data_IF_942104064573
#
_entry.id   IF_942104064573
#
_cell.length_a   1.000
_cell.length_b   1.000
_cell.length_c   1.000
_cell.angle_alpha   90.00
_cell.angle_beta   90.00
_cell.angle_gamma   90.00
#
_symmetry.space_group_name_H-M   'P 1'
#
loop_
_entity.id
_entity.type
_entity.pdbx_description
1 polymer ?
#
# COMPACT_ATOMS: atom_id res chain seq x y z
N UNK A 1 21.55 13.36 -2.73
CA UNK A 1 20.52 13.12 -3.91
C UNK A 1 20.37 11.68 -4.18
N UNK A 2 20.12 10.13 -3.50
CA UNK A 2 19.94 9.32 -4.12
C UNK A 2 19.01 9.16 -4.71
N UNK A 3 18.54 9.15 -6.42
CA UNK A 3 17.12 8.75 -6.98
C UNK A 3 16.45 7.48 -6.32
N UNK A 4 14.96 8.34 -6.13
CA UNK A 4 14.10 7.45 -5.72
C UNK A 4 13.34 6.56 -7.38
N UNK A 5 14.24 5.29 -6.77
CA UNK A 5 13.49 4.71 -8.26
C UNK A 5 11.99 4.43 -7.77
N UNK A 6 11.29 4.96 -8.10
CA UNK A 6 9.35 5.05 -8.49
C UNK A 6 9.40 3.56 -9.75
N UNK A 7 8.41 2.34 -9.17
CA UNK A 7 8.31 1.81 -10.12
C UNK A 7 7.40 1.74 -11.24
N UNK A 8 7.63 1.37 -12.26
CA UNK A 8 6.20 2.04 -13.52
C UNK A 8 5.16 1.14 -12.55
N UNK A 9 3.87 1.65 -12.74
CA UNK A 9 2.49 0.91 -12.64
C UNK A 9 2.65 -0.53 -13.12
N UNK A 10 2.27 -1.26 -12.27
CA UNK A 10 1.90 -2.68 -12.38
C UNK A 10 0.28 -2.56 -12.29
N UNK A 11 -0.12 -3.30 -13.64
CA UNK A 11 -1.91 -3.43 -13.96
C UNK A 11 -1.90 -4.75 -14.24
N UNK A 12 -2.69 -5.55 -13.49
CA UNK A 12 -3.41 -6.99 -14.03
C UNK A 12 -4.26 -6.06 -15.56
N UNK A 13 -4.18 -6.64 -16.66
CA UNK A 13 -4.66 -6.55 -18.00
C UNK A 13 -6.08 -7.22 -17.22
N UNK A 14 -7.07 -6.73 -17.08
CA UNK A 14 -8.90 -7.34 -17.12
C UNK A 14 -8.59 -8.36 -18.32
N UNK A 15 -9.31 -9.12 -17.94
CA UNK A 15 -9.87 -9.89 -19.23
C UNK A 15 -10.22 -9.48 -20.20
N UNK A 16 -10.36 -9.69 -21.54
CA UNK A 16 -10.40 -9.06 -22.36
C UNK A 16 -12.11 -8.60 -22.53
N UNK A 17 -12.12 -7.66 -22.81
CA UNK A 17 -13.61 -7.09 -23.31
C UNK A 17 -13.43 -5.87 -24.38
N UNK A 18 -13.73 -6.12 -25.79
CA UNK A 18 -13.15 -5.29 -26.44
C UNK A 18 -13.66 -4.43 -26.66
N UNK A 19 -12.56 -3.07 -26.31
CA UNK A 19 -12.71 -1.50 -26.60
C UNK A 19 -11.79 -0.86 -27.03
N UNK A 20 -11.79 -0.39 -28.49
CA UNK A 20 -10.35 0.96 -28.94
C UNK A 20 -10.51 1.92 -27.72
N UNK A 21 -9.62 2.40 -27.03
CA UNK A 21 -9.17 3.15 -26.72
C UNK A 21 -7.46 3.41 -26.91
N UNK A 22 -7.23 4.76 -27.92
CA UNK A 22 -6.29 5.69 -28.49
C UNK A 22 -4.93 6.05 -27.38
N UNK A 23 -4.31 5.12 -27.68
CA UNK A 23 -2.41 5.67 -27.41
C UNK A 23 -2.45 7.43 -26.84
N UNK A 24 -3.03 7.50 -26.37
CA UNK A 24 -1.87 9.38 -26.44
C UNK A 24 -0.68 9.43 -25.17
N UNK A 25 0.61 9.39 -25.88
CA UNK A 25 1.78 9.58 -25.44
C UNK A 25 1.41 11.10 -24.58
N UNK A 26 1.40 11.20 -23.38
CA UNK A 26 2.01 12.31 -22.70
C UNK A 26 3.71 12.73 -22.86
N UNK A 27 3.90 13.66 -23.76
CA UNK A 27 5.49 13.63 -24.04
C UNK A 27 5.69 14.78 -23.14
N UNK A 28 6.89 15.13 -21.68
CA UNK A 28 7.64 15.60 -21.02
C UNK A 28 7.38 17.11 -21.63
N UNK A 29 6.54 17.92 -21.12
CA UNK A 29 6.63 19.63 -21.14
C UNK A 29 7.27 20.06 -19.83
N UNK A 30 9.06 20.40 -20.41
CA UNK A 30 9.68 20.98 -19.48
C UNK A 30 9.32 22.99 -19.89
N UNK A 31 9.14 23.33 -18.98
CA UNK A 31 8.39 24.86 -18.80
C UNK A 31 9.92 25.69 -18.95
N UNK A 32 10.22 26.98 -20.26
CA UNK A 32 11.22 27.34 -20.22
C UNK A 32 10.16 28.90 -20.42
N UNK A 33 10.65 29.98 -19.26
CA UNK A 33 10.24 31.33 -19.56
C UNK A 33 10.57 32.41 -19.95
N UNK A 34 9.57 33.14 -19.95
CA UNK A 34 10.15 35.00 -20.83
C UNK A 34 9.13 34.83 -22.26
N UNK A 35 8.63 35.97 -22.72
CA UNK A 35 8.62 37.48 -22.30
C UNK A 35 6.79 38.20 -22.98
N UNK A 36 6.96 39.07 -22.60
CA UNK A 36 6.00 40.23 -23.02
C UNK A 36 5.86 40.45 -24.13
N UNK A 37 5.04 41.12 -24.60
CA UNK A 37 5.04 41.96 -25.41
C UNK A 37 2.72 42.58 -25.82
N UNK A 38 2.97 44.22 -25.48
CA UNK A 38 1.82 44.40 -25.74
C UNK A 38 1.33 44.82 -27.31
N UNK A 39 0.23 44.80 -27.76
CA UNK A 39 -0.78 46.11 -27.96
C UNK A 39 -2.12 45.80 -29.12
N UNK A 40 -2.96 47.13 -29.02
CA UNK A 40 -4.13 47.32 -30.01
C UNK A 40 -4.89 46.87 -30.70
N UNK A 41 -6.42 46.40 -30.25
CA UNK A 41 -7.22 47.71 -30.31
C UNK A 41 -8.05 47.40 -31.66
N UNK A 42 -9.40 46.49 -31.63
CA UNK A 42 -10.81 47.91 -32.05
C UNK A 42 -11.51 46.86 -32.01
N UNK A 43 -13.06 47.49 -31.52
CA UNK A 43 -14.55 47.16 -31.22
C UNK A 43 -14.80 48.32 -32.51
N UNK A 44 -15.98 48.50 -33.20
CA UNK A 44 -16.92 47.82 -32.20
C UNK A 44 -18.61 46.95 -33.26
N UNK A 45 -19.44 46.52 -32.85
CA UNK A 45 -21.20 46.66 -33.34
C UNK A 45 -21.07 45.80 -33.38
N UNK A 46 -22.51 45.06 -32.52
CA UNK A 46 -23.69 45.34 -31.84
C UNK A 46 -24.68 44.78 -31.88
N UNK A 47 -25.37 44.45 -30.86
CA UNK A 47 -26.96 43.77 -30.77
C UNK A 47 -26.71 43.06 -29.65
N UNK A 48 -28.08 43.77 -28.73
CA UNK A 48 -28.27 43.41 -27.66
C UNK A 48 -29.36 42.09 -27.64
N UNK A 49 -28.84 41.36 -26.71
CA UNK A 49 -30.08 40.43 -25.96
C UNK A 49 -29.81 39.78 -24.66
N UNK A 50 -30.75 40.31 -23.35
CA UNK A 50 -31.04 39.33 -22.38
C UNK A 50 -30.13 38.82 -21.58
N UNK A 51 -29.82 39.39 -20.50
CA UNK A 51 -29.54 38.94 -19.27
C UNK A 51 -29.86 37.32 -18.92
N UNK A 52 -29.19 36.56 -18.56
CA UNK A 52 -29.33 35.28 -18.45
C UNK A 52 -27.50 35.46 -17.11
N UNK A 53 -27.44 35.64 -16.35
CA UNK A 53 -26.82 35.60 -15.23
C UNK A 53 -26.79 34.48 -15.11
N UNK A 54 -25.72 33.55 -15.56
CA UNK A 54 -25.48 32.18 -15.40
C UNK A 54 -24.84 32.23 -14.16
N UNK A 55 -25.48 31.94 -12.97
CA UNK A 55 -24.77 31.47 -11.23
C UNK A 55 -23.55 30.61 -12.08
N UNK A 56 -22.54 30.53 -11.93
CA UNK A 56 -21.84 29.79 -11.66
C UNK A 56 -21.97 29.10 -10.44
N UNK A 57 -22.74 28.22 -10.48
CA UNK A 57 -23.04 27.36 -8.80
C UNK A 57 -21.10 26.56 -9.33
N UNK A 58 -20.75 27.18 -8.13
CA UNK A 58 -19.59 26.20 -7.53
C UNK A 58 -20.12 24.78 -7.61
N UNK A 59 -19.20 23.94 -8.48
CA UNK A 59 -19.73 22.84 -7.98
C UNK A 59 -19.20 22.27 -7.00
N UNK A 60 -19.64 22.03 -6.27
CA UNK A 60 -19.26 21.58 -4.63
C UNK A 60 -19.01 20.02 -4.90
N UNK A 61 -18.01 19.99 -4.17
CA UNK A 61 -17.18 18.70 -4.94
C UNK A 61 -17.71 17.80 -4.78
N UNK A 62 -18.24 16.61 -5.76
CA UNK A 62 -19.08 15.13 -5.69
C UNK A 62 -18.65 14.06 -4.74
N UNK A 63 -18.39 14.32 -3.32
CA UNK A 63 -18.58 13.51 -2.26
C UNK A 63 -20.28 13.47 -1.75
N UNK A 64 -20.96 13.31 -3.14
CA UNK A 64 -22.01 12.32 -2.64
C UNK A 64 -21.91 10.94 -2.05
N UNK A 65 -22.84 10.72 -0.93
CA UNK A 65 -22.20 9.69 -0.30
C UNK A 65 -21.90 8.49 -1.50
N UNK A 66 -21.24 7.79 -1.39
CA UNK A 66 -20.43 6.84 -2.66
C UNK A 66 -20.85 5.71 -2.24
N UNK A 67 -22.33 4.97 -2.38
CA UNK A 67 -22.62 4.19 -2.20
C UNK A 67 -22.12 2.85 -3.09
N UNK A 68 -21.05 3.27 -4.06
CA UNK A 68 -20.79 2.42 -4.84
C UNK A 68 -18.97 3.35 -4.90
N UNK A 69 -17.87 3.11 -4.07
CA UNK A 69 -16.75 3.22 -4.00
C UNK A 69 -16.08 2.82 -4.59
N UNK A 70 -16.72 1.31 -5.51
CA UNK A 70 -16.27 0.20 -5.68
C UNK A 70 -15.46 -0.90 -5.05
N UNK A 71 -15.33 -0.90 -3.78
CA UNK A 71 -15.27 -1.55 -2.91
C UNK A 71 -15.50 -3.49 -3.28
N UNK A 72 -15.06 -4.31 -3.43
CA UNK A 72 -15.68 -5.25 -3.79
C UNK A 72 -15.71 -5.45 -5.15
N UNK A 73 -15.18 -4.87 -6.13
CA UNK A 73 -14.74 -5.12 -7.48
C UNK A 73 -13.31 -5.84 -8.06
N UNK A 74 -12.26 -5.79 -6.94
CA UNK A 74 -11.47 -6.64 -6.46
C UNK A 74 -11.71 -7.34 -5.86
N UNK A 75 -10.47 -9.08 -5.96
CA UNK A 75 -10.93 -9.61 -5.52
C UNK A 75 -9.98 -10.90 -4.70
N UNK A 76 -9.40 -11.87 -3.60
CA UNK A 76 -8.65 -12.53 -3.35
C UNK A 76 -7.73 -13.21 -4.77
N UNK A 77 -8.29 -13.50 -5.49
CA UNK A 77 -7.40 -13.94 -7.22
C UNK A 77 -6.94 -12.95 -7.22
N UNK A 78 -7.18 -11.70 -7.46
CA UNK A 78 -6.91 -10.21 -7.84
C UNK A 78 -5.71 -10.00 -7.35
N UNK A 79 -5.68 -10.18 -5.53
CA UNK A 79 -4.53 -9.95 -5.32
C UNK A 79 -3.35 -11.12 -5.39
N UNK A 80 -3.65 -12.55 -5.35
CA UNK A 80 -2.60 -13.18 -5.79
C UNK A 80 -1.72 -13.20 -7.25
N UNK A 81 -2.74 -12.73 -8.25
CA UNK A 81 -2.51 -12.56 -9.52
C UNK A 81 -1.45 -11.11 -9.53
N UNK A 82 -1.65 -10.26 -8.01
CA UNK A 82 -1.02 -9.10 -8.18
C UNK A 82 0.41 -9.43 -7.53
N UNK A 83 0.81 -10.67 -6.58
CA UNK A 83 1.28 -10.75 -6.21
C UNK A 83 2.35 -11.49 -6.86
N UNK A 84 2.16 -12.41 -7.34
CA UNK A 84 2.59 -12.94 -8.86
C UNK A 84 3.17 -12.12 -9.93
N UNK A 85 2.41 -11.25 -10.10
CA UNK A 85 3.23 -10.30 -11.23
C UNK A 85 4.14 -9.74 -10.40
N UNK A 86 4.34 -8.96 -9.07
CA UNK A 86 5.44 -8.35 -8.48
C UNK A 86 7.21 -9.41 -8.99
N UNK A 87 7.72 -8.70 -9.30
CA UNK A 87 8.87 -8.92 -9.33
C UNK A 87 9.74 -9.97 -8.64
N UNK A 88 10.13 -10.87 -8.36
CA UNK A 88 10.11 -12.08 -7.93
C UNK A 88 11.93 -11.78 -7.07
N UNK A 89 12.66 -11.39 -8.73
CA UNK A 89 13.72 -11.60 -8.64
C UNK A 89 14.62 -10.19 -8.64
N UNK A 90 13.99 -8.99 -8.37
CA UNK A 90 14.46 -8.12 -9.01
C UNK A 90 16.03 -7.36 -7.97
N UNK A 91 15.97 -8.05 -7.01
CA UNK A 91 17.16 -7.49 -6.07
C UNK A 91 17.33 -6.10 -6.21
N UNK A 92 16.64 -5.44 -6.43
CA UNK A 92 16.67 -3.69 -5.93
C UNK A 92 16.45 -3.50 -4.65
N UNK A 93 16.24 -2.26 -4.78
CA UNK A 93 16.27 -1.42 -3.21
C UNK A 93 14.88 -1.58 -3.07
N UNK A 94 14.20 -1.37 -1.79
CA UNK A 94 13.34 -0.82 -1.22
C UNK A 94 12.51 0.42 -2.15
N UNK A 95 11.68 0.74 -2.17
CA UNK A 95 11.13 1.71 -3.22
C UNK A 95 9.54 1.76 -3.16
N UNK A 96 8.82 2.97 -3.79
CA UNK A 96 7.69 3.36 -3.69
C UNK A 96 6.68 2.80 -5.68
N UNK A 97 5.85 2.11 -5.00
CA UNK A 97 4.93 2.31 -6.33
C UNK A 97 3.24 3.13 -6.01
N UNK A 98 2.50 3.57 -7.50
CA UNK A 98 0.93 3.40 -7.17
C UNK A 98 0.84 2.56 -7.61
N UNK A 99 -0.54 2.13 -7.14
CA UNK A 99 -1.44 0.52 -7.97
C UNK A 99 -1.52 1.39 -9.39
N UNK A 100 -2.11 0.72 -10.41
CA UNK A 100 -2.75 0.98 -11.46
C UNK A 100 -4.29 1.49 -11.00
N UNK A 101 -4.79 0.39 -10.57
CA UNK A 101 -6.19 0.75 -10.61
C UNK A 101 -6.26 1.89 -9.29
N UNK A 102 -6.06 2.56 -8.56
CA UNK A 102 -6.12 3.35 -7.70
C UNK A 102 -6.24 4.39 -9.14
N UNK A 103 -5.89 4.71 -10.24
CA UNK A 103 -6.47 5.94 -11.19
C UNK A 103 -6.04 7.27 -10.66
N UNK A 104 -6.60 8.25 -11.06
CA UNK A 104 -6.73 9.87 -10.68
C UNK A 104 -7.92 9.96 -9.41
N UNK A 105 -6.83 10.55 -8.65
CA UNK A 105 -8.33 10.94 -7.49
C UNK A 105 -9.31 11.93 -8.21
N UNK A 106 -10.44 11.76 -7.37
CA UNK A 106 -11.90 12.56 -7.72
C UNK A 106 -11.76 13.95 -7.31
N UNK A 107 -10.80 13.75 -6.20
CA UNK A 107 -11.16 15.70 -5.31
C UNK A 107 -10.02 16.18 -5.55
N UNK A 108 -10.09 17.43 -5.71
CA UNK A 108 -9.29 18.55 -6.01
C UNK A 108 -7.78 18.44 -4.75
N UNK A 109 -6.59 18.72 -5.23
CA UNK A 109 -5.86 18.48 -4.16
C UNK A 109 -5.81 17.23 -2.97
N UNK A 110 -6.20 15.90 -3.67
CA UNK A 110 -6.03 15.04 -3.00
C UNK A 110 -4.92 15.05 -1.75
N UNK A 111 -5.59 14.36 -0.78
CA UNK A 111 -4.28 14.00 0.12
C UNK A 111 -3.71 12.55 -0.16
N UNK A 112 -2.28 12.87 0.36
CA UNK A 112 -1.69 11.65 0.11
C UNK A 112 -1.51 10.20 1.18
N UNK A 113 -1.43 9.20 0.82
CA UNK A 113 -1.56 7.95 1.61
C UNK A 113 -0.61 7.00 1.02
N UNK A 114 0.11 6.35 2.47
CA UNK A 114 1.34 6.08 1.79
C UNK A 114 0.94 4.44 2.43
N UNK A 115 1.10 3.61 2.17
CA UNK A 115 0.92 1.96 2.32
C UNK A 115 1.84 1.32 2.98
N UNK A 116 2.41 1.16 4.01
CA UNK A 116 3.60 0.26 4.58
C UNK A 116 3.14 -1.18 4.51
N UNK A 117 4.02 -2.25 3.71
CA UNK A 117 3.78 -3.46 4.26
C UNK A 117 3.79 -4.40 4.97
N UNK A 118 3.29 -5.28 5.62
CA UNK A 118 3.70 -6.89 6.10
C UNK A 118 5.42 -7.38 6.20
N UNK A 119 5.85 -8.30 6.89
CA UNK A 119 6.90 -8.53 6.53
C UNK A 119 7.18 -9.67 5.51
N UNK A 120 6.04 -9.69 4.72
CA UNK A 120 6.45 -9.53 2.84
C UNK A 120 7.21 -8.93 2.15
N UNK A 121 6.52 -7.65 2.54
CA UNK A 121 6.96 -6.49 1.98
C UNK A 121 6.19 -6.30 0.61
N UNK A 122 5.20 -7.09 0.08
CA UNK A 122 4.94 -6.78 -1.42
C UNK A 122 4.04 -5.42 -1.67
N UNK A 123 3.25 -4.71 -1.16
CA UNK A 123 2.88 -3.54 -0.72
C UNK A 123 1.04 -3.33 -1.84
N UNK A 124 0.92 -5.16 -1.55
CA UNK A 124 -0.47 -5.13 -2.34
C UNK A 124 -1.84 -5.40 -1.43
N UNK A 125 -1.28 -5.36 0.10
CA UNK A 125 -2.60 -5.56 1.16
C UNK A 125 -3.78 -5.07 0.73
N UNK A 126 -3.54 -3.54 0.21
CA UNK A 126 -4.78 -2.85 -0.13
C UNK A 126 -5.18 -3.00 -1.22
N UNK A 127 -5.17 -4.34 -2.06
CA UNK A 127 -5.89 -4.12 -3.72
C UNK A 127 -7.50 -4.39 -3.33
N UNK A 128 -7.85 -4.55 -2.84
CA UNK A 128 -9.23 -4.57 -2.87
C UNK A 128 -10.05 -3.86 -2.32
N UNK A 129 -9.30 -2.79 -1.65
CA UNK A 129 -9.70 -1.03 -1.71
C UNK A 129 -8.83 -0.09 -2.32
N UNK A 130 -7.87 -0.62 -3.29
CA UNK A 130 -7.69 0.76 -4.26
C UNK A 130 -8.37 1.10 -5.01
N UNK A 131 -9.01 0.77 -5.41
CA UNK A 131 -10.71 1.43 -6.48
C UNK A 131 -11.23 2.75 -5.54
N UNK A 132 -11.62 2.02 -4.07
CA UNK A 132 -12.32 3.17 -3.44
C UNK A 132 -11.54 4.18 -2.60
N UNK A 133 -9.97 4.05 -2.70
CA UNK A 133 -9.16 4.83 -1.47
C UNK A 133 -8.77 6.10 -3.00
N UNK A 134 -8.50 5.01 -4.42
CA UNK A 134 -7.83 6.19 -5.42
C UNK A 134 -8.83 7.21 -5.45
N UNK A 135 -10.07 6.99 -5.32
CA UNK A 135 -11.34 8.44 -5.67
C UNK A 135 -10.89 9.44 -4.75
N UNK A 136 -10.06 9.19 -3.53
CA UNK A 136 -9.73 10.13 -2.31
C UNK A 136 -8.66 10.49 -2.02
N UNK A 137 -7.72 9.77 -2.29
CA UNK A 137 -6.10 9.41 -2.22
C UNK A 137 -5.28 9.10 -3.35
N UNK A 138 -3.81 9.99 -3.45
CA UNK A 138 -2.74 9.55 -4.32
C UNK A 138 -2.36 8.71 -2.97
N UNK A 139 -2.56 7.36 -3.77
CA UNK A 139 -1.91 5.92 -3.20
C UNK A 139 -0.74 5.73 -3.30
N UNK A 140 0.28 5.18 -2.73
CA UNK A 140 1.56 5.14 -2.89
C UNK A 140 1.93 3.75 -1.92
N UNK A 141 2.34 2.87 -2.33
CA UNK A 141 2.51 1.87 -1.49
C UNK A 141 4.19 1.69 -1.45
N UNK A 142 4.82 1.36 -0.28
CA UNK A 142 6.10 0.97 -0.18
C UNK A 142 6.12 -1.09 -0.44
N UNK A 143 7.23 -1.44 -1.58
CA UNK A 143 7.59 -2.61 -1.98
C UNK A 143 8.81 -2.88 -1.00
N UNK A 144 9.08 -4.09 -0.43
CA UNK A 144 10.43 -4.26 0.02
C UNK A 144 10.70 -6.05 -0.39
N UNK A 145 11.59 -5.93 -1.47
CA UNK A 145 12.07 -7.27 -2.18
C UNK A 145 12.39 -8.28 -1.08
N UNK A 146 11.73 -9.28 -1.30
CA UNK A 146 12.12 -10.61 -0.49
C UNK A 146 13.45 -10.76 0.24
N UNK A 147 13.92 -10.88 -0.94
CA UNK A 147 16.05 -11.23 -0.48
C UNK A 147 16.71 -9.66 -0.31
N UNK A 148 15.47 -8.45 -0.10
CA UNK A 148 16.40 -7.11 0.94
C UNK A 148 16.80 -7.20 2.01
N UNK A 149 18.20 -6.94 2.41
CA UNK A 149 18.52 -7.19 3.41
C UNK A 149 18.93 -5.59 4.39
N UNK A 150 17.88 -5.06 3.90
CA UNK A 150 18.25 -3.19 4.53
C UNK A 150 17.95 -3.11 6.22
N UNK A 151 18.47 -3.02 7.16
CA UNK A 151 18.16 -3.10 8.69
C UNK A 151 17.01 -2.19 8.58
N UNK A 152 16.05 -2.33 9.97
CA UNK A 152 14.90 -1.34 10.40
C UNK A 152 15.00 -0.14 10.25
N UNK A 153 16.64 0.51 10.69
CA UNK A 153 16.70 1.59 10.42
C UNK A 153 17.00 2.14 8.96
N UNK A 154 17.25 1.59 7.75
CA UNK A 154 17.93 1.56 6.74
C UNK A 154 16.10 2.30 6.07
N UNK A 155 15.31 1.23 6.64
CA UNK A 155 13.83 1.44 6.09
C UNK A 155 12.83 2.42 6.45
N UNK A 156 13.03 2.62 8.17
CA UNK A 156 12.62 3.60 8.22
C UNK A 156 13.32 4.73 7.98
N UNK A 157 14.47 5.12 7.07
CA UNK A 157 15.14 6.71 7.17
C UNK A 157 14.52 6.58 5.47
N UNK A 158 14.35 5.40 4.33
CA UNK A 158 13.37 5.46 3.44
C UNK A 158 12.39 6.32 3.65
N UNK A 159 11.75 5.62 4.35
CA UNK A 159 10.33 6.19 5.18
C UNK A 159 10.30 7.40 4.85
N UNK A 160 11.44 7.76 6.14
CA UNK A 160 11.01 9.37 6.47
C UNK A 160 11.13 10.12 5.57
N UNK A 161 12.36 9.70 4.58
CA UNK A 161 12.92 10.71 3.65
C UNK A 161 11.73 11.27 2.71
N UNK A 162 11.01 10.42 2.62
CA UNK A 162 10.26 10.04 1.31
C UNK A 162 8.43 11.30 1.96
N UNK A 163 8.48 10.52 3.60
CA UNK A 163 7.34 11.73 4.38
C UNK A 163 8.03 12.88 3.99
N UNK A 164 9.36 13.26 4.42
CA UNK A 164 9.92 14.74 4.24
C UNK A 164 10.22 15.70 3.39
N UNK A 165 9.93 14.81 2.25
CA UNK A 165 9.82 15.06 0.25
C UNK A 165 8.34 15.94 0.12
N UNK A 166 7.84 14.86 0.93
CA UNK A 166 6.54 15.06 0.29
C UNK A 166 5.44 16.17 1.16
N UNK A 167 5.91 16.42 2.58
CA UNK A 167 5.74 17.39 3.24
C UNK A 167 6.56 18.90 2.71
N UNK A 168 7.58 18.65 2.78
CA UNK A 168 8.36 20.06 1.81
C UNK A 168 7.79 20.35 0.57
N UNK A 169 7.07 19.64 -0.15
CA UNK A 169 6.51 19.60 -1.16
C UNK A 169 5.26 20.70 -1.56
N UNK A 170 4.66 20.20 -0.55
CA UNK A 170 3.01 19.91 0.30
C UNK A 170 2.60 20.53 1.41
N UNK A 171 3.18 21.65 2.41
CA UNK A 171 3.07 21.54 3.97
C UNK A 171 2.10 21.53 4.36
N UNK A 172 0.91 21.85 3.55
CA UNK A 172 -0.35 21.49 4.07
C UNK A 172 -1.63 20.50 3.52
N UNK A 173 -0.56 19.92 2.94
CA UNK A 173 -1.48 18.50 2.36
C UNK A 173 -1.24 17.35 3.40
N UNK A 174 -2.75 16.77 3.82
CA UNK A 174 -2.44 15.80 4.90
C UNK A 174 -1.43 14.33 4.61
N UNK A 175 -0.68 13.41 5.20
CA UNK A 175 -0.02 12.07 5.03
C UNK A 175 -0.79 11.20 6.07
N UNK A 176 -1.93 10.29 5.13
CA UNK A 176 -2.09 9.30 5.25
C UNK A 176 -1.07 8.30 5.39
N UNK A 177 -1.00 7.44 6.43
CA UNK A 177 0.14 5.96 6.62
C UNK A 177 -0.81 5.29 7.18
N UNK A 178 -0.84 4.17 6.87
CA UNK A 178 -1.44 2.90 6.97
C UNK A 178 -0.11 2.09 7.32
N UNK A 179 -0.24 1.19 8.02
CA UNK A 179 1.03 0.01 8.40
C UNK A 179 0.27 -0.98 8.98
N UNK A 180 0.38 -2.44 7.94
CA UNK A 180 0.09 -3.52 8.02
C UNK A 180 1.44 -4.61 9.23
N UNK A 181 1.10 -4.73 9.69
CA UNK A 181 1.68 -5.69 10.77
C UNK A 181 3.59 -5.04 11.46
N UNK A 182 4.20 -5.43 10.03
CA UNK A 182 5.66 -4.89 10.26
C UNK A 182 5.59 -3.26 9.99
N UNK A 183 4.89 -2.75 8.77
CA UNK A 183 4.52 -1.77 8.69
C UNK A 183 3.73 -0.66 9.29
N UNK A 184 3.17 -0.92 10.30
CA UNK A 184 2.94 -0.55 11.39
C UNK A 184 3.88 -0.06 12.76
N UNK A 185 4.94 -0.89 12.51
CA UNK A 185 6.36 -0.82 13.43
C UNK A 185 6.80 0.63 12.93
N UNK A 186 7.04 0.67 11.63
CA UNK A 186 7.69 1.51 10.40
C UNK A 186 6.79 3.20 10.71
N UNK A 187 5.38 2.82 10.60
CA UNK A 187 4.72 3.95 10.50
C UNK A 187 4.89 4.60 12.08
N UNK A 188 4.40 4.16 13.17
CA UNK A 188 4.71 4.53 14.47
C UNK A 188 6.60 5.39 14.28
N UNK A 189 6.97 4.69 13.94
CA UNK A 189 8.28 5.27 14.18
C UNK A 189 8.55 6.04 13.63
N UNK A 190 8.46 6.40 12.50
CA UNK A 190 8.04 7.59 11.21
C UNK A 190 7.47 8.48 11.56
N UNK A 191 6.28 8.34 12.75
CA UNK A 191 5.56 9.42 13.41
C UNK A 191 6.24 10.00 14.23
N UNK A 192 7.20 9.00 15.16
CA UNK A 192 7.40 9.89 16.29
C UNK A 192 8.84 10.28 15.84
N UNK A 193 9.38 10.61 15.05
CA UNK A 193 10.43 11.16 14.63
C UNK A 193 10.37 12.72 13.90
N UNK A 194 8.58 12.61 13.39
CA UNK A 194 8.46 13.80 12.59
C UNK A 194 7.29 14.36 13.04
N UNK A 195 7.23 14.57 14.53
CA UNK A 195 5.45 15.31 15.54
C UNK A 195 5.42 16.79 14.87
N UNK A 196 6.41 17.32 14.04
CA UNK A 196 5.86 18.27 13.32
C UNK A 196 4.93 18.08 12.14
N UNK A 197 5.26 16.85 11.26
CA UNK A 197 4.44 17.25 10.16
C UNK A 197 2.93 15.98 10.66
N UNK A 198 1.95 16.96 9.58
CA UNK A 198 0.54 16.74 9.96
C UNK A 198 0.50 14.93 9.30
N UNK A 199 0.59 13.99 10.15
CA UNK A 199 0.56 12.89 10.27
C UNK A 199 -0.48 11.78 10.29
N UNK A 200 -2.02 11.36 10.05
CA UNK A 200 -2.76 10.39 10.27
C UNK A 200 -2.14 9.08 10.28
N UNK A 201 -2.54 8.06 11.16
CA UNK A 201 -1.98 6.84 11.00
C UNK A 201 -3.28 5.61 11.10
N UNK A 202 -3.38 5.05 10.29
CA UNK A 202 -4.15 3.78 11.06
C UNK A 202 -3.04 2.42 11.03
N UNK A 203 -3.04 1.80 11.63
CA UNK A 203 -2.39 0.71 12.08
C UNK A 203 -3.33 -0.43 11.80
N UNK A 204 -2.76 -1.41 11.50
CA UNK A 204 -3.38 -2.43 11.24
C UNK A 204 -2.90 -3.85 11.82
N UNK A 205 -3.26 -4.82 12.86
CA UNK A 205 -2.62 -5.55 13.40
C UNK A 205 -0.59 -4.92 13.49
N UNK A 206 -0.63 -4.02 14.37
CA UNK A 206 0.54 -3.60 14.02
C UNK A 206 1.27 -4.62 14.81
N UNK A 207 2.67 -5.30 14.47
CA UNK A 207 3.57 -6.33 15.41
C UNK A 207 4.21 -5.89 16.18
N UNK A 208 4.17 -4.45 16.89
CA UNK A 208 4.75 -3.77 18.02
C UNK A 208 4.84 -5.07 19.67
N UNK A 209 3.56 -6.16 19.10
CA UNK A 209 3.54 -7.03 20.50
C UNK A 209 4.42 -8.44 20.02
N UNK A 210 5.08 -8.96 18.98
CA UNK A 210 5.97 -9.50 18.41
C UNK A 210 7.00 -9.80 19.21
N UNK A 211 7.69 -9.23 20.08
CA UNK A 211 8.61 -9.41 21.08
C UNK A 211 8.36 -10.12 21.99
N UNK A 212 6.84 -10.50 22.50
CA UNK A 212 6.60 -10.94 23.24
C UNK A 212 5.51 -12.58 22.52
N UNK A 213 5.54 -12.80 21.66
CA UNK A 213 4.84 -13.60 21.17
C UNK A 213 5.63 -15.15 20.85
N UNK A 214 5.00 -16.48 20.83
CA UNK A 214 6.00 -17.43 20.57
C UNK A 214 6.74 -17.24 19.42
N UNK A 215 7.05 -16.03 18.28
CA UNK A 215 8.20 -16.06 17.88
C UNK A 215 9.29 -16.11 18.64
N UNK A 216 9.67 -15.51 19.64
CA UNK A 216 11.18 -15.12 20.40
C UNK A 216 11.24 -16.70 20.65
N UNK A 217 10.72 -17.61 21.25
CA UNK A 217 10.78 -19.14 21.39
C UNK A 217 11.08 -19.75 20.55
N UNK A 218 10.58 -20.01 19.22
CA UNK A 218 11.17 -20.16 17.78
C UNK A 218 12.22 -19.74 16.82
N UNK A 219 12.18 -18.58 17.38
CA UNK A 219 13.89 -17.81 16.14
C UNK A 219 15.01 -18.60 16.66
N UNK A 220 15.40 -19.09 17.83
CA UNK A 220 16.38 -19.58 18.23
C UNK A 220 16.81 -20.87 17.29
N UNK A 221 15.50 -21.90 17.33
CA UNK A 221 15.31 -23.00 16.81
C UNK A 221 15.76 -22.69 14.92
N UNK A 222 15.20 -22.20 14.57
CA UNK A 222 15.05 -21.40 13.03
C UNK A 222 16.38 -21.27 12.60
N UNK A 223 17.34 -20.18 13.82
CA UNK A 223 18.44 -19.90 13.26
C UNK A 223 19.74 -21.02 13.15
N UNK A 224 19.17 -22.37 13.65
CA UNK A 224 19.71 -23.82 13.51
C UNK A 224 19.89 -24.30 12.51
N UNK A 225 18.99 -23.90 11.83
CA UNK A 225 18.89 -24.39 9.96
C UNK A 225 19.53 -24.04 9.18
N UNK A 226 20.13 -24.65 8.00
CA UNK A 226 21.14 -24.46 7.17
C UNK A 226 19.96 -23.27 6.34
N UNK A 227 20.45 -22.20 6.30
CA UNK A 227 19.86 -21.38 5.32
C UNK A 227 19.15 -21.00 3.73
N UNK A 228 19.68 -21.99 3.16
CA UNK A 228 19.62 -22.48 1.67
C UNK A 228 18.20 -23.63 1.59
N UNK A 229 17.94 -23.63 2.99
CA UNK A 229 16.65 -24.55 2.98
C UNK A 229 15.35 -24.37 2.34
N UNK A 230 14.82 -24.59 1.45
CA UNK A 230 13.30 -24.08 1.21
C UNK A 230 12.34 -24.35 2.22
N UNK A 231 11.53 -22.58 2.11
CA UNK A 231 10.40 -23.26 3.11
C UNK A 231 9.05 -23.24 3.04
N UNK A 232 9.26 -24.89 2.77
CA UNK A 232 8.31 -25.47 2.38
C UNK A 232 7.17 -25.83 3.07
N UNK A 233 7.17 -25.56 4.41
CA UNK A 233 6.20 -26.22 5.75
C UNK A 233 5.23 -24.72 5.84
N UNK A 234 3.75 -25.01 5.90
CA UNK A 234 2.76 -23.94 5.81
C UNK A 234 2.95 -22.94 6.73
N UNK A 235 2.95 -24.02 8.20
CA UNK A 235 3.51 -23.42 9.39
C UNK A 235 4.41 -22.27 9.74
N UNK A 236 5.71 -22.49 8.46
CA UNK A 236 6.29 -21.10 8.43
C UNK A 236 6.66 -20.44 7.61
N UNK A 237 5.36 -20.33 7.02
CA UNK A 237 5.13 -19.55 5.92
C UNK A 237 3.71 -18.43 6.42
N UNK A 238 3.43 -18.83 7.83
CA UNK A 238 2.21 -17.97 8.50
C UNK A 238 3.12 -16.60 8.75
N UNK A 239 4.39 -16.79 9.51
CA UNK A 239 5.04 -15.94 9.59
C UNK A 239 5.56 -14.54 8.91
N UNK A 240 5.15 -15.10 7.43
CA UNK A 240 5.39 -14.01 6.04
C UNK A 240 4.30 -13.40 5.79
N UNK A 241 3.35 -14.42 5.47
CA UNK A 241 2.00 -13.82 4.69
C UNK A 241 0.65 -14.05 5.50
N UNK A 242 0.94 -14.48 6.62
CA UNK A 242 0.03 -14.45 7.30
C UNK A 242 -0.50 -16.37 7.75
N UNK A 243 -1.63 -16.36 7.79
CA UNK A 243 -2.14 -17.80 8.12
C UNK A 243 -2.83 -17.86 6.86
N UNK A 244 -2.95 -18.68 5.78
CA UNK A 244 -3.31 -19.49 4.69
C UNK A 244 -4.96 -19.60 4.65
N UNK A 245 -5.33 -20.12 5.90
CA UNK A 245 -6.61 -20.48 6.26
C UNK A 245 -7.77 -19.15 7.03
N UNK A 246 -6.78 -18.32 7.09
CA UNK A 246 -7.35 -17.16 7.35
C UNK A 246 -7.72 -16.28 6.77
N UNK A 247 -6.44 -16.12 5.10
CA UNK A 247 -6.90 -15.38 4.32
C UNK A 247 -7.81 -15.46 3.39
N UNK A 248 -7.78 -17.16 3.29
CA UNK A 248 -8.81 -17.75 2.89
C UNK A 248 -10.39 -17.49 2.44
N UNK A 249 -10.51 -17.26 4.27
CA UNK A 249 -11.88 -17.01 4.92
C UNK A 249 -12.28 -15.62 4.92
N UNK A 250 -11.43 -14.42 3.90
CA UNK A 250 -11.45 -13.02 3.88
C UNK A 250 -12.93 -12.86 2.50
N UNK A 251 -12.40 -13.94 1.64
CA UNK A 251 -13.27 -14.16 0.51
C UNK A 251 -14.76 -14.77 0.98
N UNK A 252 -14.93 -15.11 1.85
CA UNK A 252 -15.98 -15.82 2.12
C UNK A 252 -17.11 -14.61 2.85
N UNK A 253 -18.30 -14.34 1.73
CA UNK A 253 -19.52 -13.49 2.06
C UNK A 253 -20.29 -13.57 3.18
N UNK A 254 -20.54 -13.05 4.24
CA UNK A 254 -21.45 -13.03 5.31
C UNK A 254 -22.83 -13.62 4.67
N UNK A 255 -23.66 -14.32 5.14
CA UNK A 255 -25.08 -14.74 5.18
C UNK A 255 -24.93 -16.06 4.24
N UNK A 256 -23.89 -16.66 3.49
CA UNK A 256 -24.13 -17.83 2.60
C UNK A 256 -24.39 -19.13 3.58
N UNK A 257 -25.22 -19.95 2.81
CA UNK A 257 -25.42 -21.44 3.43
C UNK A 257 -23.85 -22.06 3.60
N UNK A 258 -24.34 -22.61 4.59
CA UNK A 258 -22.86 -24.21 5.11
C UNK A 258 -22.33 -24.28 3.54
N UNK A 259 -22.82 -24.57 2.65
CA UNK A 259 -22.41 -25.73 1.44
C UNK A 259 -22.05 -24.46 0.66
N UNK A 260 -22.62 -23.48 0.38
CA UNK A 260 -21.73 -22.01 -0.50
C UNK A 260 -20.65 -21.64 0.81
N UNK A 261 -20.63 -21.47 1.72
CA UNK A 261 -19.04 -21.26 2.38
C UNK A 261 -18.40 -22.17 2.70
N UNK A 262 -18.70 -23.55 2.26
CA UNK A 262 -17.42 -24.44 2.42
C UNK A 262 -16.77 -24.22 0.92
N UNK A 263 -17.50 -24.39 -0.34
CA UNK A 263 -17.55 -24.32 -1.71
C UNK A 263 -16.37 -22.75 -2.16
N UNK A 264 -16.52 -21.38 -1.39
CA UNK A 264 -16.09 -20.45 -1.49
C UNK A 264 -15.00 -20.43 -0.58
N UNK A 265 -15.00 -20.71 0.37
CA UNK A 265 -13.79 -21.17 1.02
C UNK A 265 -12.57 -22.19 0.72
N UNK A 266 -13.03 -23.43 -0.32
CA UNK A 266 -12.43 -24.00 -0.77
C UNK A 266 -11.60 -23.85 -2.16
N UNK A 267 -13.06 -22.83 -2.97
CA UNK A 267 -12.39 -21.96 -4.35
C UNK A 267 -11.53 -21.23 -4.09
N UNK A 268 -11.34 -20.66 -2.47
CA UNK A 268 -10.15 -19.33 -2.43
C UNK A 268 -8.90 -20.44 -1.75
N UNK A 269 -9.23 -21.44 -0.93
CA UNK A 269 -7.68 -22.36 -1.14
C UNK A 269 -7.02 -22.51 -1.96
N UNK A 270 -7.53 -22.96 -3.08
CA UNK A 270 -7.54 -23.84 -4.04
C UNK A 270 -6.45 -22.63 -4.73
N UNK A 271 -6.83 -21.33 -5.07
CA UNK A 271 -6.58 -20.28 -6.10
C UNK A 271 -5.44 -19.98 -5.38
N UNK A 272 -4.81 -20.29 -3.91
CA UNK A 272 -3.92 -20.07 -3.12
C UNK A 272 -2.29 -21.03 -3.50
N UNK A 273 -2.91 -22.30 -3.81
CA UNK A 273 -1.95 -23.20 -4.08
C UNK A 273 -0.75 -23.02 -4.64
N UNK A 274 -0.84 -22.16 -5.78
CA UNK A 274 0.16 -22.13 -7.50
C UNK A 274 0.91 -20.81 -6.40
N UNK A 275 0.54 -20.01 -5.74
CA UNK A 275 1.76 -19.18 -4.63
C UNK A 275 2.35 -19.65 -3.63
N UNK A 276 1.80 -20.84 -2.99
CA UNK A 276 2.23 -21.43 -1.87
C UNK A 276 3.20 -22.31 -2.60
N UNK A 277 3.10 -23.04 -3.62
CA UNK A 277 4.30 -23.84 -3.80
C UNK A 277 5.21 -22.84 -4.86
N UNK A 278 4.98 -21.70 -5.32
CA UNK A 278 6.19 -20.39 -5.75
C UNK A 278 6.92 -19.78 -4.85
N UNK A 279 5.90 -19.55 -3.83
CA UNK A 279 6.83 -18.99 -2.20
C UNK A 279 8.17 -20.00 -2.29
N UNK A 280 7.58 -21.07 -2.12
CA UNK A 280 8.41 -22.36 -1.24
C UNK A 280 9.96 -22.46 -2.25
N UNK A 281 9.57 -22.31 -2.93
CA UNK A 281 10.90 -22.06 -4.18
C UNK A 281 11.47 -20.92 -3.95
N UNK A 282 10.88 -19.58 -3.74
CA UNK A 282 11.49 -18.20 -3.55
C UNK A 282 12.08 -17.87 -1.94
N UNK A 283 11.64 -18.38 -1.33
CA UNK A 283 11.48 -18.49 0.08
C UNK A 283 12.54 -19.03 0.83
N UNK A 284 13.69 -18.86 0.69
CA UNK A 284 15.33 -20.23 1.60
C UNK A 284 14.58 -19.71 3.53
N UNK A 285 15.08 -20.53 4.43
CA UNK A 285 15.25 -20.54 5.52
C UNK A 285 16.54 -19.46 6.06
N UNK A 286 17.00 -18.72 5.39
CA UNK A 286 17.27 -17.57 5.82
C UNK A 286 17.04 -16.20 5.67
N UNK A 287 16.26 -15.98 4.32
CA UNK A 287 14.95 -15.33 4.34
C UNK A 287 14.07 -15.40 5.35
N UNK A 288 13.41 -16.53 5.86
CA UNK A 288 12.60 -16.16 6.85
C UNK A 288 13.00 -15.63 8.12
N UNK A 289 14.29 -16.20 8.43
CA UNK A 289 15.11 -16.24 9.67
C UNK A 289 15.50 -14.72 9.57
N UNK A 290 15.80 -13.66 8.40
CA UNK A 290 16.01 -12.57 8.22
C UNK A 290 14.59 -11.30 8.84
N UNK A 291 13.91 -12.01 7.92
CA UNK A 291 12.56 -11.44 8.17
C UNK A 291 12.01 -10.83 9.14
N UNK A 292 12.41 -12.47 9.97
CA UNK A 292 11.62 -12.55 11.98
C UNK A 292 12.50 -11.41 12.56
N UNK A 293 13.86 -11.29 12.11
CA UNK A 293 14.75 -10.38 12.76
C UNK A 293 14.46 -8.73 13.05
N UNK A 294 14.26 -8.48 11.81
CA UNK A 294 13.64 -7.75 11.27
C UNK A 294 12.44 -6.73 12.03
N UNK A 295 11.63 -8.13 11.96
CA UNK A 295 10.00 -8.00 12.89
C UNK A 295 10.36 -7.37 14.45
N UNK A 296 11.30 -8.64 14.76
CA UNK A 296 12.05 -8.25 16.31
C UNK A 296 12.56 -6.80 16.52
N UNK A 297 13.54 -6.33 15.56
CA UNK A 297 14.01 -5.04 15.51
C UNK A 297 12.89 -4.01 15.45
N UNK A 298 12.28 -4.06 14.60
CA UNK A 298 11.22 -2.61 14.30
C UNK A 298 9.87 -2.77 15.40
N UNK A 299 9.61 -4.16 15.92
CA UNK A 299 8.59 -4.06 16.92
C UNK A 299 9.54 -3.46 18.51
N UNK A 300 11.09 -3.58 18.81
CA UNK A 300 11.51 -3.02 19.84
C UNK A 300 11.76 -1.54 19.35
N UNK A 301 11.82 -1.19 18.18
CA UNK A 301 12.29 0.33 18.06
C UNK A 301 10.74 1.48 18.32
N UNK A 302 9.34 0.34 17.98
CA UNK A 302 8.28 1.41 17.84
C UNK A 302 7.99 1.38 19.02
N UNK A 303 7.94 -0.01 20.04
CA UNK A 303 7.61 0.04 21.24
C UNK A 303 8.40 1.39 22.08
N UNK A 304 9.21 1.07 21.82
CA UNK A 304 10.47 2.62 22.52
C UNK A 304 10.32 4.09 22.13
N UNK A 305 9.07 4.10 20.94
CA UNK A 305 9.23 5.53 20.93
C UNK A 305 7.59 5.63 21.16
N UNK A 306 6.77 4.87 21.49
CA UNK A 306 5.28 5.17 21.32
C UNK A 306 5.16 6.46 22.22
N UNK A 307 5.94 6.91 23.23
CA UNK A 307 5.46 7.88 23.85
C UNK A 307 5.80 9.18 23.28
N UNK A 308 6.57 9.10 22.14
CA UNK A 308 6.57 10.34 21.29
C UNK A 308 5.99 10.70 20.20
N UNK A 309 4.74 9.56 19.95
CA UNK A 309 3.50 10.10 18.97
C UNK A 309 2.72 10.82 19.08
N UNK A 310 2.99 11.91 18.10
CA UNK A 310 1.64 12.58 18.53
C UNK A 310 0.79 13.14 17.79
N UNK A 311 0.59 12.19 16.56
CA UNK A 311 -0.11 11.86 14.86
C UNK A 311 -1.54 11.49 15.77
N UNK A 312 -2.87 11.65 15.19
CA UNK A 312 -4.18 10.72 15.46
C UNK A 312 -3.68 9.50 14.98
N UNK A 313 -3.99 8.74 15.28
CA UNK A 313 -4.14 7.34 15.36
C UNK A 313 -5.37 6.37 15.43
N UNK A 314 -5.58 5.81 14.19
CA UNK A 314 -6.83 4.45 14.21
C UNK A 314 -6.29 3.46 14.22
N UNK A 315 -6.48 2.24 15.25
CA UNK A 315 -5.95 1.12 16.09
C UNK A 315 -7.19 -0.09 14.96
N UNK A 316 -7.02 -0.73 14.02
CA UNK A 316 -7.56 -1.77 13.76
C UNK A 316 -6.92 -3.02 13.96
N UNK A 317 -7.35 -3.91 15.42
CA UNK A 317 -7.07 -5.26 16.29
C UNK A 317 -7.33 -6.07 15.99
N UNK A 318 -7.10 -7.30 15.82
CA UNK A 318 -7.95 -8.75 15.79
C UNK A 318 -7.65 -9.62 16.93
N UNK A 319 -8.51 -9.73 18.03
CA UNK A 319 -8.39 -10.62 18.88
C UNK A 319 -7.86 -12.11 18.62
N UNK A 320 -7.18 -12.58 17.43
CA UNK A 320 -6.74 -13.90 17.43
C UNK A 320 -5.24 -14.04 17.71
N UNK A 321 -4.69 -13.77 18.21
CA UNK A 321 -3.29 -14.40 18.72
C UNK A 321 -2.74 -15.53 17.49
N UNK A 322 -1.78 -14.92 17.14
CA UNK A 322 -0.98 -15.79 16.94
C UNK A 322 0.76 -15.15 16.41
N UNK A 323 0.41 -13.96 16.13
CA UNK A 323 1.56 -13.56 15.64
C UNK A 323 1.59 -11.90 15.94
N UNK A 324 0.58 -11.34 16.18
CA UNK A 324 0.74 -10.26 16.94
C UNK A 324 -0.83 -10.04 18.20
#
# INVERSE_FOLDING_TARGET
>A
MVPHTMLRPFGVNPCAAGGHLRRHHARLCLRRASSVDATTGTLPGGSSNTRRRKKQAAEESRLEVLYDDGFGSATMKDYWEAVRAMPKDDGGPPRWFCPVECGRPEVDRAPLLLFLPGSDGVGMELILHHHSLGKLFEVCCFHIPVNDRTPFEGLLQIVEEYVKYESALSPSRPIYIVGDSFGGCLAISVAARNPEIDLVLTLVNPATSSAKTSLQAVLPLLETMPSNLPVVQPHLLRYLIGNPLNVAMVSVQNGLSPQETLQEFSNSLTSMLPLVSELGDIIQMGTLVWKLKLLKSGANYANSQLHAVQAEVLLLARGMASIC
#
